data_IF_234429330327
#
_entry.id   IF_234429330327
#
_cell.length_a   1.000
_cell.length_b   1.000
_cell.length_c   1.000
_cell.angle_alpha   90.00
_cell.angle_beta   90.00
_cell.angle_gamma   90.00
#
_symmetry.space_group_name_H-M   'P 1'
#
loop_
_entity.id
_entity.type
_entity.pdbx_description
1 polymer ?
#
# COMPACT_ATOMS: atom_id res chain seq x y z
N UNK A 1 -19.13 2.73 9.78
CA UNK A 1 -18.16 3.61 8.19
C UNK A 1 -19.10 3.28 6.85
N UNK A 2 -19.77 4.00 6.81
CA UNK A 2 -20.48 4.28 5.19
C UNK A 2 -19.14 3.57 4.11
N UNK A 3 -19.13 3.04 3.15
CA UNK A 3 -18.48 2.79 1.80
C UNK A 3 -17.77 4.21 1.63
N UNK A 4 -16.79 4.00 0.74
CA UNK A 4 -15.64 5.19 0.38
C UNK A 4 -16.15 6.19 -0.83
N UNK A 5 -17.93 6.12 -1.00
CA UNK A 5 -18.55 6.83 -2.02
C UNK A 5 -18.84 7.59 -1.94
N UNK A 6 -19.00 8.54 -0.71
CA UNK A 6 -19.37 10.32 -0.25
C UNK A 6 -16.92 11.04 -0.85
N UNK A 7 -16.40 9.87 -0.14
CA UNK A 7 -15.16 10.50 -1.05
C UNK A 7 -15.13 10.61 -2.62
N UNK A 8 -15.41 9.51 -3.23
CA UNK A 8 -15.71 9.36 -4.85
C UNK A 8 -16.34 10.66 -4.94
N UNK A 9 -17.49 10.58 -4.77
CA UNK A 9 -18.33 11.58 -5.00
C UNK A 9 -17.73 13.19 -4.95
N UNK A 10 -16.88 13.72 -3.79
CA UNK A 10 -16.42 14.37 -3.46
C UNK A 10 -15.26 14.84 -4.36
N UNK A 11 -15.04 13.81 -5.45
CA UNK A 11 -13.75 13.84 -6.81
C UNK A 11 -14.66 14.56 -7.92
N UNK A 12 -15.92 14.47 -8.09
CA UNK A 12 -16.51 14.51 -9.53
C UNK A 12 -16.89 15.71 -9.65
N UNK A 13 -16.66 16.23 -10.86
CA UNK A 13 -17.39 17.55 -11.17
C UNK A 13 -18.95 17.56 -11.28
N UNK A 14 -19.87 18.55 -11.02
CA UNK A 14 -20.74 18.84 -10.17
C UNK A 14 -21.64 18.53 -11.92
N UNK A 15 -22.68 17.68 -11.87
CA UNK A 15 -23.88 16.87 -12.91
C UNK A 15 -23.89 15.25 -12.46
N UNK A 16 -24.71 14.53 -13.63
CA UNK A 16 -24.75 13.29 -13.53
C UNK A 16 -23.36 12.40 -14.36
N UNK A 17 -22.67 11.73 -13.39
CA UNK A 17 -22.05 10.31 -13.94
C UNK A 17 -21.63 9.04 -13.46
N UNK A 18 -21.37 8.31 -14.37
CA UNK A 18 -21.52 7.24 -14.04
C UNK A 18 -19.92 6.71 -13.84
N UNK A 19 -19.60 5.31 -12.79
CA UNK A 19 -18.20 5.48 -12.44
C UNK A 19 -18.64 3.87 -12.48
N UNK A 20 -17.59 2.95 -12.65
CA UNK A 20 -17.15 1.66 -12.78
C UNK A 20 -16.46 1.18 -11.35
N UNK A 21 -16.86 0.65 -10.64
CA UNK A 21 -16.01 0.35 -9.56
C UNK A 21 -15.27 -1.11 -9.20
N UNK A 22 -14.18 -1.25 -9.83
CA UNK A 22 -13.53 -2.90 -10.01
C UNK A 22 -12.61 -3.02 -9.12
N UNK A 23 -12.58 -4.08 -8.73
CA UNK A 23 -11.44 -4.99 -7.95
C UNK A 23 -11.16 -6.10 -8.66
N UNK A 24 -10.05 -6.16 -8.54
CA UNK A 24 -9.27 -7.40 -8.96
C UNK A 24 -8.11 -7.94 -8.06
N UNK A 25 -8.27 -9.13 -8.40
CA UNK A 25 -6.82 -9.86 -6.94
C UNK A 25 -5.71 -10.51 -8.10
N UNK A 26 -4.84 -10.84 -7.67
CA UNK A 26 -3.54 -10.60 -8.33
C UNK A 26 -2.69 -11.88 -6.93
N UNK A 27 -2.64 -12.49 -7.85
CA UNK A 27 -1.53 -13.78 -7.70
C UNK A 27 -0.49 -13.80 -8.28
N UNK A 28 0.81 -14.13 -7.89
CA UNK A 28 2.33 -15.09 -8.97
C UNK A 28 1.92 -14.21 -10.17
N UNK A 29 1.55 -13.20 -10.42
CA UNK A 29 0.90 -12.88 -12.03
C UNK A 29 -0.05 -13.08 -12.65
N UNK A 30 -0.93 -13.70 -12.50
CA UNK A 30 -2.19 -14.45 -12.35
C UNK A 30 -3.49 -13.31 -11.99
N UNK A 31 -4.41 -13.03 -13.07
CA UNK A 31 -5.43 -12.41 -11.99
C UNK A 31 -6.69 -13.33 -11.64
N UNK A 32 -7.01 -13.63 -10.64
CA UNK A 32 -7.43 -14.51 -10.19
C UNK A 32 -9.45 -14.12 -10.07
N UNK A 33 -9.31 -13.26 -9.93
CA UNK A 33 -10.56 -12.56 -10.24
C UNK A 33 -10.65 -11.16 -10.79
N UNK A 34 -11.96 -10.72 -11.29
CA UNK A 34 -12.04 -9.30 -11.66
C UNK A 34 -13.44 -9.09 -11.73
N UNK A 35 -14.07 -7.87 -10.63
CA UNK A 35 -15.60 -8.18 -9.93
C UNK A 35 -15.49 -6.61 -10.63
N UNK A 36 -16.53 -6.10 -10.93
CA UNK A 36 -16.86 -4.71 -11.24
C UNK A 36 -18.45 -3.79 -11.16
N UNK A 37 -18.44 -3.14 -10.61
CA UNK A 37 -19.98 -2.73 -10.29
C UNK A 37 -20.38 -1.23 -10.99
N UNK A 38 -21.18 -0.80 -11.74
CA UNK A 38 -21.38 0.12 -11.90
C UNK A 38 -22.61 1.14 -10.96
N UNK A 39 -21.73 2.65 -10.82
CA UNK A 39 -21.80 3.68 -9.94
C UNK A 39 -22.60 4.55 -10.48
N UNK A 40 -23.92 5.00 -10.13
CA UNK A 40 -24.44 6.27 -10.80
C UNK A 40 -24.51 7.51 -9.51
N UNK A 41 -23.55 8.79 -10.53
CA UNK A 41 -23.68 9.56 -8.66
C UNK A 41 -24.44 10.97 -9.44
N UNK A 42 -25.13 11.85 -9.29
CA UNK A 42 -25.85 12.43 -8.90
C UNK A 42 -25.37 13.82 -7.93
N UNK A 43 -24.54 14.88 -8.66
CA UNK A 43 -24.13 15.88 -7.91
C UNK A 43 -23.09 15.72 -6.93
N UNK A 44 -22.50 14.31 -7.06
CA UNK A 44 -21.46 14.12 -6.49
C UNK A 44 -21.93 12.59 -5.05
N UNK A 45 -23.12 13.17 -4.99
CA UNK A 45 -23.94 12.11 -3.98
C UNK A 45 -24.48 10.84 -4.70
N UNK A 46 -24.27 9.66 -4.51
CA UNK A 46 -24.30 8.30 -4.95
C UNK A 46 -26.11 8.56 -5.08
N UNK A 47 -26.51 7.96 -6.50
CA UNK A 47 -28.03 8.11 -6.56
C UNK A 47 -28.26 6.42 -7.21
N UNK A 48 -28.54 5.89 -5.96
CA UNK A 48 -29.22 4.53 -5.57
C UNK A 48 -29.01 4.05 -4.27
N UNK A 49 -29.52 2.74 -4.25
CA UNK A 49 -29.24 1.79 -3.36
C UNK A 49 -27.40 2.43 -2.72
N UNK A 50 -27.42 1.36 -1.37
CA UNK A 50 -26.02 1.15 -1.56
C UNK A 50 -25.33 -0.17 -2.49
N UNK A 51 -24.33 0.23 -3.12
CA UNK A 51 -23.86 -1.50 -3.61
C UNK A 51 -23.50 -2.31 -2.70
N UNK A 52 -23.43 -3.76 -3.55
CA UNK A 52 -23.31 -4.83 -3.10
C UNK A 52 -21.58 -4.56 -2.78
N UNK A 53 -21.70 -5.69 -1.43
CA UNK A 53 -20.43 -5.40 -0.62
C UNK A 53 -19.35 -6.55 -1.84
N UNK A 54 -17.82 -6.47 -2.48
CA UNK A 54 -17.21 -7.48 -2.82
C UNK A 54 -16.96 -8.81 -2.24
N UNK A 55 -17.19 -9.81 -2.17
CA UNK A 55 -17.19 -10.79 -1.61
C UNK A 55 -16.02 -11.96 -1.83
N UNK A 56 -14.67 -11.83 -1.51
CA UNK A 56 -13.85 -12.89 -1.79
C UNK A 56 -13.86 -14.05 -1.25
N UNK A 57 -14.50 -14.88 -2.43
CA UNK A 57 -14.52 -16.80 -1.99
C UNK A 57 -13.11 -16.97 -2.24
N UNK A 58 -13.24 -17.59 -0.57
CA UNK A 58 -11.98 -18.07 0.10
C UNK A 58 -11.76 -19.96 -0.27
N UNK A 59 -12.54 -20.33 -0.92
CA UNK A 59 -12.42 -21.52 -1.54
C UNK A 59 -11.27 -21.57 -2.49
N UNK A 60 -11.16 -20.47 -3.16
CA UNK A 60 -9.85 -20.50 -3.92
C UNK A 60 -8.22 -20.28 -3.25
N UNK A 61 -7.92 -21.42 -2.88
CA UNK A 61 -6.90 -21.34 -2.05
C UNK A 61 -6.38 -21.17 -0.48
N UNK A 62 -7.21 -21.97 -0.08
CA UNK A 62 -7.45 -22.24 1.31
C UNK A 62 -6.71 -22.59 2.47
N UNK A 63 -5.61 -22.60 1.99
CA UNK A 63 -4.30 -22.98 2.83
C UNK A 63 -3.34 -21.76 3.14
N UNK A 64 -3.37 -21.04 4.29
CA UNK A 64 -2.00 -20.39 4.62
C UNK A 64 -0.70 -20.88 3.30
N UNK A 65 -0.76 -20.02 2.14
CA UNK A 65 0.71 -20.67 1.49
C UNK A 65 1.57 -19.00 1.42
N UNK A 66 2.69 -19.34 1.35
CA UNK A 66 3.72 -18.99 1.33
C UNK A 66 3.85 -17.26 0.31
N UNK A 67 2.86 -17.59 -0.99
CA UNK A 67 2.26 -16.70 -1.75
C UNK A 67 1.29 -16.04 -1.16
N UNK A 68 1.54 -14.52 -0.46
CA UNK A 68 0.05 -13.53 -0.53
C UNK A 68 -0.90 -13.25 -1.43
N UNK A 69 -1.33 -13.41 -1.39
CA UNK A 69 -2.70 -12.59 -3.17
C UNK A 69 -2.49 -10.77 -2.38
N UNK A 70 -2.59 -10.07 -3.41
CA UNK A 70 -3.15 -8.63 -3.21
C UNK A 70 -4.36 -7.96 -4.11
N UNK A 71 -4.74 -7.43 -3.35
CA UNK A 71 -6.07 -6.60 -4.09
C UNK A 71 -5.75 -5.65 -4.90
N UNK A 72 -6.48 -4.91 -5.77
CA UNK A 72 -6.39 -3.34 -6.14
C UNK A 72 -7.64 -3.20 -6.49
N UNK A 73 -8.10 -1.86 -5.99
CA UNK A 73 -9.36 -1.21 -5.81
C UNK A 73 -9.59 -0.31 -6.91
N UNK A 74 -10.32 0.14 -8.01
CA UNK A 74 -10.04 1.30 -8.63
C UNK A 74 -11.53 1.60 -8.89
N UNK A 75 -11.90 3.32 -8.80
CA UNK A 75 -12.76 4.20 -9.74
C UNK A 75 -12.57 4.49 -10.88
N UNK A 76 -13.34 4.26 -12.33
CA UNK A 76 -12.74 4.40 -13.30
C UNK A 76 -14.30 5.34 -14.49
N UNK A 77 -14.09 6.32 -14.98
CA UNK A 77 -15.17 6.57 -15.58
C UNK A 77 -15.90 6.03 -16.68
N UNK A 78 -16.68 5.66 -16.63
CA UNK A 78 -17.52 5.23 -17.83
C UNK A 78 -17.11 5.83 -19.05
N UNK A 79 -16.60 4.98 -20.38
CA UNK A 79 -17.12 5.87 -21.56
C UNK A 79 -15.12 7.09 -21.59
N UNK A 80 -14.38 6.60 -20.48
CA UNK A 80 -13.12 7.64 -20.82
C UNK A 80 -13.38 8.90 -20.18
N UNK A 81 -14.61 9.62 -19.89
CA UNK A 81 -14.69 10.90 -19.44
C UNK A 81 -13.81 11.31 -18.18
N UNK A 82 -13.67 12.40 -18.66
CA UNK A 82 -12.54 13.39 -17.18
C UNK A 82 -13.90 14.00 -16.49
N UNK A 83 -13.91 13.12 -15.50
CA UNK A 83 -15.26 13.40 -15.06
C UNK A 83 -14.42 13.57 -13.78
N UNK A 84 -13.80 13.48 -13.38
CA UNK A 84 -12.64 13.34 -11.70
C UNK A 84 -11.78 14.57 -11.85
N UNK A 85 -12.22 15.95 -10.66
CA UNK A 85 -11.57 16.70 -10.54
C UNK A 85 -9.72 16.75 -10.53
N UNK A 86 -9.48 15.50 -10.25
CA UNK A 86 -7.76 15.12 -9.60
C UNK A 86 -8.07 13.73 -9.68
N UNK A 87 -6.28 13.38 -10.05
CA UNK A 87 -6.14 11.80 -9.93
C UNK A 87 -5.42 11.35 -8.47
N UNK A 88 -5.66 12.53 -7.25
CA UNK A 88 -5.70 12.17 -5.91
C UNK A 88 -6.36 11.14 -5.81
N UNK A 89 -5.98 9.94 -5.07
CA UNK A 89 -6.66 8.75 -4.52
C UNK A 89 -7.72 9.65 -3.34
N UNK A 90 -9.28 8.79 -3.47
CA UNK A 90 -9.58 9.06 -2.00
C UNK A 90 -9.36 8.18 -1.17
N UNK A 91 -9.13 8.84 -0.07
CA UNK A 91 -8.20 8.43 1.30
C UNK A 91 -9.64 7.44 1.79
N UNK A 92 -9.39 6.34 2.11
CA UNK A 92 -10.22 5.41 2.82
C UNK A 92 -9.21 4.21 3.56
N UNK A 93 -9.29 3.90 4.50
CA UNK A 93 -9.00 2.81 5.22
C UNK A 93 -9.77 1.74 4.87
N UNK A 94 -8.80 0.20 4.22
CA UNK A 94 -9.49 -1.02 4.66
C UNK A 94 -9.58 -1.38 6.05
N UNK A 95 -10.83 -2.07 6.73
CA UNK A 95 -10.92 -2.53 8.56
C UNK A 95 -10.90 -4.05 7.91
N UNK A 96 -9.89 -4.38 8.15
CA UNK A 96 -9.94 -6.06 8.27
C UNK A 96 -10.58 -6.39 9.73
N UNK A 97 -10.97 -7.52 9.91
CA UNK A 97 -11.79 -7.93 11.53
C UNK A 97 -11.86 -9.40 11.18
N UNK A 98 -11.62 -9.97 12.36
CA UNK A 98 -12.09 -11.84 12.25
C UNK A 98 -12.58 -11.86 13.92
N UNK A 99 -13.70 -12.73 13.32
CA UNK A 99 -14.04 -13.54 14.63
C UNK A 99 -13.04 -13.77 15.75
N UNK A 100 -12.89 -13.12 17.36
CA UNK A 100 -11.67 -13.63 18.28
C UNK A 100 -10.66 -12.68 17.96
N UNK A 101 -10.50 -11.37 17.17
CA UNK A 101 -9.51 -11.39 16.61
C UNK A 101 -9.59 -9.60 16.65
N UNK A 102 -8.27 -9.04 17.45
CA UNK A 102 -8.49 -7.27 16.85
C UNK A 102 -8.63 -7.20 15.39
N UNK A 103 -9.83 -5.80 15.43
CA UNK A 103 -9.70 -5.39 14.05
C UNK A 103 -8.79 -4.05 13.78
N UNK A 104 -7.64 -4.13 12.62
CA UNK A 104 -7.19 -2.95 12.44
C UNK A 104 -7.18 -2.55 11.08
N UNK A 105 -6.93 -1.32 10.79
CA UNK A 105 -7.03 -0.61 9.75
C UNK A 105 -5.75 -0.46 9.01
N UNK A 106 -6.15 -0.15 7.34
CA UNK A 106 -5.00 -0.33 6.56
C UNK A 106 -5.26 0.81 5.54
N UNK A 107 -5.15 1.85 6.37
CA UNK A 107 -4.29 3.03 4.65
C UNK A 107 -4.21 2.91 3.62
N UNK A 108 -4.98 2.71 2.37
CA UNK A 108 -4.20 2.35 1.22
C UNK A 108 -3.62 3.04 0.07
N UNK A 109 -4.18 4.35 0.94
CA UNK A 109 -3.84 5.68 0.47
C UNK A 109 -2.91 5.74 -0.38
N UNK A 110 -2.25 6.85 -1.64
CA UNK A 110 -1.38 7.52 -2.11
C UNK A 110 -0.10 6.57 -2.55
N UNK A 111 -0.38 5.50 -2.65
CA UNK A 111 0.69 4.62 -2.52
C UNK A 111 1.28 3.82 -4.14
N UNK A 112 0.66 4.68 -5.28
CA UNK A 112 1.13 4.60 -6.47
C UNK A 112 0.96 5.13 -7.33
N UNK A 113 1.10 6.27 -6.74
CA UNK A 113 1.67 7.94 -7.44
C UNK A 113 2.27 8.74 -7.03
N UNK A 114 2.76 8.71 -5.75
CA UNK A 114 3.36 9.84 -5.03
C UNK A 114 4.96 10.11 -5.87
N UNK A 115 4.08 11.73 -6.60
CA UNK A 115 5.76 12.32 -7.25
C UNK A 115 7.14 11.81 -6.91
N UNK A 116 6.93 12.58 -5.65
CA UNK A 116 8.32 12.11 -4.24
C UNK A 116 8.81 10.84 -4.59
N UNK A 117 8.21 9.49 -4.97
CA UNK A 117 8.57 8.16 -4.62
C UNK A 117 9.14 8.00 -5.77
N UNK A 118 8.40 8.16 -6.72
CA UNK A 118 8.75 8.32 -8.19
C UNK A 118 9.92 9.27 -8.70
N UNK A 119 10.16 9.94 -8.32
CA UNK A 119 11.37 10.97 -9.02
C UNK A 119 12.55 10.31 -7.77
N UNK A 120 12.41 10.01 -6.40
CA UNK A 120 13.78 8.96 -5.93
C UNK A 120 13.88 7.99 -6.89
N UNK A 121 13.17 7.21 -7.22
CA UNK A 121 13.11 6.21 -8.05
C UNK A 121 14.01 6.53 -9.46
N UNK A 122 13.61 7.55 -10.07
CA UNK A 122 13.92 8.27 -11.24
C UNK A 122 14.97 9.03 -11.16
N UNK A 123 15.73 9.65 -9.78
CA UNK A 123 16.70 10.41 -9.58
C UNK A 123 18.00 9.06 -9.22
N UNK A 124 17.99 8.32 -8.42
CA UNK A 124 19.22 7.11 -8.01
C UNK A 124 18.33 5.57 -8.06
N UNK A 125 18.28 5.46 -9.11
CA UNK A 125 17.36 4.14 -10.08
C UNK A 125 17.30 3.11 -8.98
N UNK A 126 16.87 3.32 -7.57
CA UNK A 126 16.67 2.65 -6.49
C UNK A 126 15.71 3.24 -5.87
N UNK A 127 14.71 2.17 -5.01
CA UNK A 127 13.93 2.66 -3.88
C UNK A 127 14.70 2.48 -2.57
N UNK A 128 14.26 2.94 -1.34
CA UNK A 128 14.85 3.05 -0.30
C UNK A 128 13.62 3.73 0.55
N UNK A 129 13.42 2.56 2.03
CA UNK A 129 12.94 2.91 2.93
C UNK A 129 13.43 2.37 4.02
N UNK A 130 12.85 3.06 5.41
CA UNK A 130 13.36 2.72 6.64
C UNK A 130 12.03 2.52 7.94
N UNK A 131 12.21 1.42 8.33
CA UNK A 131 11.40 1.29 9.42
C UNK A 131 11.81 0.95 10.77
N UNK A 132 11.10 1.68 11.53
CA UNK A 132 11.64 2.02 13.22
C UNK A 132 10.37 1.49 14.17
N UNK A 133 10.40 0.85 15.17
CA UNK A 133 11.68 0.00 15.75
C UNK A 133 10.99 -1.38 15.24
N UNK A 134 11.69 -2.24 15.08
CA UNK A 134 11.77 -3.95 14.48
C UNK A 134 11.53 -4.83 16.34
N UNK A 135 11.14 -6.03 16.16
CA UNK A 135 11.51 -5.99 17.75
C UNK A 135 10.86 -8.00 17.19
N UNK A 136 11.39 -8.90 17.87
CA UNK A 136 11.34 -10.08 17.47
C UNK A 136 11.43 -10.92 18.69
N UNK A 137 10.98 -11.64 18.90
CA UNK A 137 11.17 -12.30 20.51
C UNK A 137 10.52 -13.46 20.64
N UNK A 138 11.43 -14.91 20.79
CA UNK A 138 10.53 -16.23 20.84
C UNK A 138 9.62 -16.55 22.06
N UNK A 139 10.08 -16.11 22.92
CA UNK A 139 9.71 -16.05 24.54
C UNK A 139 8.13 -15.26 24.63
N UNK A 140 8.14 -14.38 24.20
CA UNK A 140 6.82 -13.71 24.02
C UNK A 140 5.91 -14.09 22.70
N UNK A 141 6.38 -15.42 22.12
CA UNK A 141 5.84 -15.88 20.74
C UNK A 141 5.81 -14.27 19.78
N UNK A 142 6.43 -13.34 19.37
CA UNK A 142 6.03 -11.99 18.93
C UNK A 142 7.18 -12.09 17.80
N UNK A 143 6.52 -12.04 16.16
CA UNK A 143 7.34 -11.43 15.13
C UNK A 143 6.75 -10.29 14.42
N UNK A 144 7.56 -9.77 13.30
CA UNK A 144 7.63 -8.83 12.70
C UNK A 144 7.74 -9.60 10.82
N UNK A 145 6.76 -9.20 10.08
CA UNK A 145 6.90 -9.31 8.63
C UNK A 145 6.76 -8.24 8.13
N UNK A 146 7.76 -8.56 6.81
CA UNK A 146 7.22 -6.96 5.63
C UNK A 146 6.40 -7.86 4.92
N UNK A 147 5.81 -7.35 4.39
CA UNK A 147 4.69 -7.56 3.21
C UNK A 147 4.96 -6.23 2.10
N UNK A 148 5.45 -7.32 1.35
CA UNK A 148 5.89 -6.06 -0.16
C UNK A 148 5.05 -7.02 -1.31
N UNK A 149 4.11 -5.25 -2.02
CA UNK A 149 3.40 -5.82 -2.94
C UNK A 149 4.07 -5.53 -4.41
N UNK A 150 4.51 -5.93 -5.35
CA UNK A 150 4.44 -5.69 -6.52
C UNK A 150 3.37 -5.67 -7.59
N UNK A 151 2.69 -4.52 -7.91
CA UNK A 151 1.91 -4.66 -8.93
C UNK A 151 1.96 -4.36 -10.24
N UNK A 152 3.58 -3.87 -10.48
CA UNK A 152 3.85 -4.31 -11.85
C UNK A 152 3.96 -5.26 -12.22
N UNK A 153 3.89 -5.61 -13.89
CA UNK A 153 4.40 -6.47 -14.74
C UNK A 153 5.60 -7.47 -14.67
N UNK A 154 6.22 -6.48 -14.45
CA UNK A 154 7.98 -6.43 -14.16
C UNK A 154 8.61 -7.25 -12.60
N UNK A 155 9.60 -8.10 -12.28
CA UNK A 155 9.60 -8.45 -10.83
C UNK A 155 10.79 -7.25 -10.15
N UNK A 156 10.55 -7.34 -9.22
CA UNK A 156 11.73 -6.40 -8.31
C UNK A 156 12.35 -7.38 -7.54
N UNK A 157 13.64 -6.64 -7.50
CA UNK A 157 14.97 -7.28 -6.44
C UNK A 157 15.06 -6.39 -5.20
N UNK A 158 14.09 -6.40 -4.46
CA UNK A 158 14.48 -5.96 -3.16
C UNK A 158 15.97 -6.79 -1.94
N UNK A 159 16.19 -5.79 -1.35
CA UNK A 159 16.79 -6.12 -0.29
C UNK A 159 16.60 -5.72 1.43
N UNK A 160 16.53 -6.26 2.53
CA UNK A 160 16.39 -5.81 3.83
C UNK A 160 17.72 -5.68 4.51
N UNK A 161 18.26 -4.39 5.17
CA UNK A 161 19.49 -4.15 5.59
C UNK A 161 19.40 -3.71 7.28
N UNK A 162 19.84 -5.07 8.47
CA UNK A 162 18.98 -4.74 9.51
C UNK A 162 20.28 -3.79 10.11
N UNK A 163 19.67 -2.67 11.39
CA UNK A 163 20.89 -2.00 11.90
C UNK A 163 22.55 -2.63 12.30
N UNK A 164 22.33 -4.24 12.98
CA UNK A 164 23.36 -4.83 13.28
C UNK A 164 24.41 -5.20 12.00
N UNK A 165 23.94 -4.66 11.08
CA UNK A 165 25.15 -5.32 9.78
C UNK A 165 24.34 -6.42 8.77
N UNK A 166 23.51 -7.19 9.53
CA UNK A 166 22.87 -8.55 9.11
C UNK A 166 22.09 -8.50 7.57
N UNK A 167 21.47 -8.55 6.81
CA UNK A 167 20.52 -8.70 5.70
C UNK A 167 19.74 -10.06 5.20
N UNK A 168 18.83 -9.64 4.77
CA UNK A 168 18.08 -10.48 4.05
C UNK A 168 18.46 -10.18 1.98
N UNK A 169 19.34 -10.61 1.43
CA UNK A 169 19.16 -10.42 0.58
C UNK A 169 19.01 -10.74 -0.84
N UNK A 170 18.73 -10.46 -1.93
CA UNK A 170 18.27 -10.51 -3.33
C UNK A 170 17.09 -11.45 -3.23
N UNK A 171 15.90 -10.87 -2.50
CA UNK A 171 14.13 -11.16 -2.26
C UNK A 171 13.61 -10.70 -3.36
N UNK A 172 13.14 -11.65 -4.35
CA UNK A 172 12.65 -11.54 -5.72
C UNK A 172 10.92 -11.29 -5.46
N UNK A 173 10.45 -10.12 -5.71
CA UNK A 173 8.75 -10.01 -5.89
C UNK A 173 8.72 -10.19 -7.74
N UNK A 174 7.76 -11.65 -7.95
CA UNK A 174 7.76 -11.36 -8.91
C UNK A 174 6.78 -10.22 -9.40
N UNK A 175 6.26 -10.40 -10.47
CA UNK A 175 5.49 -9.15 -11.70
C UNK A 175 4.18 -9.56 -11.26
N UNK A 176 2.52 -8.22 -10.62
CA UNK A 176 1.58 -8.88 -10.28
C UNK A 176 1.82 -9.51 -9.18
N UNK A 177 2.65 -9.84 -7.98
CA UNK A 177 2.13 -10.59 -6.50
C UNK A 177 2.66 -9.62 -5.51
N UNK A 178 2.48 -10.56 -4.68
CA UNK A 178 2.98 -10.44 -3.44
C UNK A 178 4.10 -10.97 -2.63
N UNK A 179 4.60 -10.75 -1.28
CA UNK A 179 5.43 -11.45 -1.03
C UNK A 179 5.04 -11.24 0.68
N UNK A 180 5.46 -12.49 1.75
CA UNK A 180 5.15 -12.19 3.15
C UNK A 180 6.81 -12.54 3.69
N UNK A 181 7.07 -11.77 3.82
CA UNK A 181 9.32 -11.91 4.92
C UNK A 181 9.10 -12.17 5.52
N UNK A 182 9.40 -13.28 6.50
CA UNK A 182 9.43 -13.10 8.01
C UNK A 182 10.88 -12.45 8.27
N UNK A 183 10.66 -11.79 9.92
CA UNK A 183 12.04 -11.21 10.03
C UNK A 183 12.58 -11.72 11.26
N UNK A 184 11.93 -12.58 11.79
CA UNK A 184 12.70 -13.89 12.57
C UNK A 184 13.65 -14.56 11.47
N UNK A 185 13.90 -15.00 10.16
CA UNK A 185 14.72 -15.62 9.35
C UNK A 185 16.19 -15.08 9.48
N UNK A 186 16.13 -13.54 10.18
CA UNK A 186 17.95 -13.85 10.72
C UNK A 186 17.99 -13.80 11.97
N UNK A 187 17.59 -14.35 12.67
CA UNK A 187 17.44 -15.56 14.30
C UNK A 187 18.56 -16.63 13.89
N UNK A 188 19.35 -16.47 14.58
CA UNK A 188 20.23 -17.71 14.71
C UNK A 188 19.67 -19.23 15.51
N UNK A 189 19.76 -20.00 15.20
CA UNK A 189 18.89 -21.49 16.00
C UNK A 189 18.84 -20.73 17.77
N UNK A 190 20.06 -19.78 18.29
CA UNK A 190 19.69 -19.73 19.84
C UNK A 190 20.18 -18.31 19.94
N UNK A 191 19.47 -17.68 18.99
CA UNK A 191 18.90 -16.42 19.36
C UNK A 191 17.54 -16.06 19.88
N UNK A 192 17.49 -15.65 20.69
CA UNK A 192 15.92 -15.75 21.65
C UNK A 192 15.19 -14.66 21.24
N UNK A 193 15.87 -13.15 21.01
CA UNK A 193 15.18 -11.92 20.14
C UNK A 193 16.24 -11.00 19.79
N UNK A 194 15.74 -10.19 19.28
CA UNK A 194 16.25 -9.29 18.00
C UNK A 194 15.58 -7.88 18.49
N UNK A 195 16.07 -6.59 18.56
CA UNK A 195 15.30 -5.17 18.77
C UNK A 195 16.45 -4.18 17.96
N UNK A 196 15.97 -3.97 17.06
CA UNK A 196 16.70 -2.70 16.50
C UNK A 196 15.89 -2.04 14.67
N UNK A 197 16.84 -1.37 13.84
CA UNK A 197 16.16 -1.32 12.81
C UNK A 197 16.32 -1.48 11.38
N UNK A 198 15.23 -1.35 10.48
CA UNK A 198 15.85 -1.82 8.80
C UNK A 198 15.89 -1.07 7.86
N UNK A 199 16.21 -1.36 7.05
CA UNK A 199 16.22 -0.18 5.51
C UNK A 199 15.78 -1.22 4.85
N UNK A 200 14.92 -1.01 3.82
CA UNK A 200 14.70 -1.91 2.59
C UNK A 200 14.94 -1.44 1.62
N UNK A 201 15.47 -1.78 0.57
CA UNK A 201 16.05 -1.06 -0.51
C UNK A 201 15.69 -2.03 -1.90
N UNK A 202 15.35 -1.44 -3.34
CA UNK A 202 14.61 -2.27 -4.17
C UNK A 202 15.18 -1.37 -5.69
N UNK A 203 15.33 -2.59 -6.60
CA UNK A 203 15.37 -1.95 -8.05
C UNK A 203 14.07 -0.97 -8.50
N UNK A 204 13.22 -0.90 -8.10
CA UNK A 204 11.69 -0.15 -8.10
C UNK A 204 11.14 0.20 -7.18
N UNK A 205 10.12 1.05 -6.87
CA UNK A 205 9.22 1.47 -6.13
C UNK A 205 8.21 0.23 -6.12
N UNK A 206 8.56 -0.02 -4.27
CA UNK A 206 7.33 -1.23 -3.79
C UNK A 206 6.66 -1.06 -2.76
N UNK A 207 5.34 -1.76 -2.91
CA UNK A 207 4.40 -1.28 -1.69
C UNK A 207 4.65 -1.95 -0.65
N UNK A 208 5.05 -1.82 0.61
CA UNK A 208 5.33 -2.20 1.79
C UNK A 208 4.93 -1.83 2.78
N UNK A 209 4.68 -2.81 3.53
CA UNK A 209 4.17 -3.13 5.18
C UNK A 209 4.47 -3.60 6.28
N UNK A 210 4.78 -3.50 7.35
CA UNK A 210 4.60 -3.75 8.46
C UNK A 210 3.90 -4.64 9.16
N UNK A 211 3.73 -6.09 9.54
CA UNK A 211 2.82 -6.76 10.01
C UNK A 211 3.62 -7.44 11.45
N UNK A 212 2.82 -7.15 12.57
CA UNK A 212 3.09 -7.57 13.70
C UNK A 212 2.45 -9.01 14.46
N UNK A 213 3.37 -9.96 14.30
CA UNK A 213 2.13 -11.11 14.64
C UNK A 213 2.69 -11.75 15.80
N UNK A 214 2.38 -13.46 15.51
CA UNK A 214 2.82 -13.96 16.35
C UNK A 214 3.54 -15.09 15.89
N UNK A 215 5.11 -15.29 16.35
CA UNK A 215 6.08 -16.40 16.00
C UNK A 215 5.43 -17.58 15.13
N UNK A 216 4.55 -18.22 16.34
CA UNK A 216 4.11 -19.38 15.80
C UNK A 216 2.92 -19.43 15.21
N UNK A 217 2.41 -18.64 14.60
CA UNK A 217 1.15 -18.25 14.00
C UNK A 217 1.18 -17.08 13.04
N UNK A 218 1.30 -16.79 12.10
CA UNK A 218 1.42 -15.57 11.11
C UNK A 218 -0.25 -14.77 10.93
N UNK A 219 -1.06 -15.50 11.36
CA UNK A 219 -2.18 -15.35 11.21
C UNK A 219 -2.81 -14.46 12.00
N UNK A 220 -2.05 -14.39 13.31
CA UNK A 220 -2.28 -13.47 14.35
C UNK A 220 -1.86 -12.60 14.76
N UNK A 221 -2.64 -11.44 13.80
CA UNK A 221 -1.61 -10.15 13.32
C UNK A 221 -2.58 -9.61 14.45
N UNK A 222 -1.33 -8.39 15.31
CA UNK A 222 -1.60 -7.33 16.16
C UNK A 222 -1.88 -6.71 15.94
N UNK A 223 -0.97 -5.81 14.95
CA UNK A 223 -0.67 -4.35 14.35
C UNK A 223 -0.21 -4.88 12.13
N UNK A 224 -1.05 -3.44 11.98
CA UNK A 224 -0.58 -3.49 10.39
C UNK A 224 -0.40 -1.85 10.18
N UNK A 225 1.07 -1.46 9.70
CA UNK A 225 1.20 -0.89 9.19
C UNK A 225 1.77 -0.40 8.18
N UNK A 226 1.48 0.36 7.11
CA UNK A 226 2.25 0.92 6.11
C UNK A 226 3.48 1.69 6.35
N UNK A 227 4.26 1.08 5.49
CA UNK A 227 6.22 1.85 5.31
C UNK A 227 5.72 3.22 4.92
N UNK A 228 6.13 4.07 5.92
CA UNK A 228 5.81 5.59 4.73
C UNK A 228 7.60 6.23 4.36
N UNK A 229 7.46 5.16 3.19
CA UNK A 229 8.79 5.60 1.94
C UNK A 229 10.11 6.63 2.40
N UNK A 230 11.10 6.74 3.37
CA UNK A 230 11.87 7.75 3.60
C UNK A 230 11.98 8.59 2.26
N UNK A 231 11.30 9.62 2.78
CA UNK A 231 11.79 10.45 1.68
C UNK A 231 12.95 11.75 1.20
N UNK A 232 13.51 11.29 0.65
CA UNK A 232 15.28 12.13 0.74
C UNK A 232 14.66 13.14 -0.39
N UNK A 233 14.17 13.80 0.45
CA UNK A 233 14.04 15.08 -0.27
C UNK A 233 15.48 15.67 -0.72
N UNK A 234 15.65 16.59 -1.92
CA UNK A 234 16.74 17.39 -2.07
C UNK A 234 16.72 18.01 -0.70
N UNK A 235 17.93 18.47 0.05
CA UNK A 235 17.86 19.60 0.99
C UNK A 235 18.44 20.70 0.16
N UNK A 236 18.22 21.25 -0.92
CA UNK A 236 18.87 22.24 -1.76
C UNK A 236 17.48 22.38 -2.51
N UNK A 237 17.04 23.22 -2.37
CA UNK A 237 15.86 23.93 -3.55
C UNK A 237 16.29 25.05 -4.21
N UNK A 238 17.13 24.99 -5.89
CA UNK A 238 17.16 25.47 -6.66
C UNK A 238 16.65 27.20 -6.06
N UNK A 239 17.46 28.29 -6.25
CA UNK A 239 17.21 29.55 -5.91
C UNK A 239 15.69 29.96 -6.84
N UNK A 240 15.64 29.28 -8.09
CA UNK A 240 14.39 30.10 -9.07
C UNK A 240 12.92 29.14 -8.62
N UNK A 241 13.56 28.04 -8.43
CA UNK A 241 12.35 27.34 -7.94
C UNK A 241 11.88 28.10 -6.75
N UNK A 242 12.29 28.28 -5.62
CA UNK A 242 12.19 29.03 -4.42
C UNK A 242 11.22 30.38 -4.55
N UNK A 243 11.78 31.01 -5.41
CA UNK A 243 11.33 32.19 -6.02
C UNK A 243 9.95 31.91 -6.24
N UNK A 244 9.32 31.08 -7.33
CA UNK A 244 8.44 30.46 -7.70
C UNK A 244 7.21 29.97 -7.05
N UNK A 245 7.76 29.10 -5.76
CA UNK A 245 7.07 28.66 -4.81
C UNK A 245 6.47 29.98 -3.77
N UNK A 246 7.45 30.85 -3.89
CA UNK A 246 6.67 32.36 -3.02
C UNK A 246 5.91 32.85 -3.54
N UNK A 247 6.30 33.42 -5.19
CA UNK A 247 4.90 34.30 -5.79
C UNK A 247 3.87 33.58 -6.15
N UNK A 248 3.69 32.19 -6.08
CA UNK A 248 2.85 31.13 -5.75
C UNK A 248 1.66 31.51 -4.72
N UNK A 249 2.43 31.33 -3.68
CA UNK A 249 1.75 31.23 -2.01
C UNK A 249 1.11 32.92 -2.27
N UNK A 250 2.33 33.75 -2.48
CA UNK A 250 1.43 35.23 -2.15
C UNK A 250 0.68 35.30 -2.81
N UNK A 251 0.13 35.05 -4.70
CA UNK A 251 -1.14 35.20 -5.08
C UNK A 251 -2.19 34.84 -4.54
N UNK A 252 -2.05 33.30 -4.07
CA UNK A 252 -3.11 32.24 -3.52
C UNK A 252 -3.35 33.20 -2.29
N UNK A 253 -2.96 34.64 -1.66
CA UNK A 253 -3.27 35.52 -0.59
C UNK A 253 -4.27 36.32 -0.86
N UNK A 254 -4.11 36.60 -2.41
CA UNK A 254 -4.60 37.76 -2.88
C UNK A 254 -6.07 37.39 -3.68
N UNK A 255 -6.59 36.24 -3.26
CA UNK A 255 -7.74 35.81 -4.30
C UNK A 255 -8.85 34.95 -3.16
#
# INVERSE_FOLDING_TARGET
MGPPFAAIGDQLIPGIHEVDWRIRVFRNGDELSNWSQRLRFDNGELDGPAPDPFIWDRTVGDTWRPDPCFLESDFVSVGDEAIFLSNIQPSFYAIFTAPGRKSFFSDSGVKFGLAIVVNQVRAYGKYADCYLPVSIDRDADYDESIVMINPYRKDIIARILFSDGRSLDRIRINGASARFIRLSDILGADENSWLGSLQITANNRIITFSVKHSLANPEIIHDYEHLDAYRAERTHLPLFRKLRQFYGAYRAKLV
#
